data_IF_294086654262
#
_entry.id   IF_294086654262
#
_cell.length_a   1.000
_cell.length_b   1.000
_cell.length_c   1.000
_cell.angle_alpha   90.00
_cell.angle_beta   90.00
_cell.angle_gamma   90.00
#
_symmetry.space_group_name_H-M   'P 1'
#
loop_
_entity.id
_entity.type
_entity.pdbx_description
1 polymer ?
#
# COMPACT_ATOMS: atom_id res chain seq x y z
N UNK A 1 -29.65 8.03 49.71
CA UNK A 1 -28.98 9.41 48.48
C UNK A 1 -27.47 9.60 49.00
N UNK A 2 -26.98 9.07 47.69
CA UNK A 2 -25.28 9.63 47.63
C UNK A 2 -25.14 10.10 46.30
N UNK A 3 -24.52 11.98 46.55
CA UNK A 3 -24.01 11.93 45.13
C UNK A 3 -22.84 11.98 45.02
N UNK A 4 -22.15 11.44 44.20
CA UNK A 4 -20.95 11.42 43.94
C UNK A 4 -20.43 12.34 43.50
N UNK A 5 -19.36 13.03 43.53
CA UNK A 5 -18.32 14.39 43.00
C UNK A 5 -17.81 13.64 42.30
N UNK A 6 -17.21 14.20 41.37
CA UNK A 6 -16.67 13.66 40.40
C UNK A 6 -16.50 14.84 39.34
N UNK A 7 -15.83 16.00 39.61
CA UNK A 7 -15.91 17.01 38.06
C UNK A 7 -14.37 17.54 38.83
N UNK A 8 -13.11 17.18 39.24
CA UNK A 8 -12.16 18.08 39.01
C UNK A 8 -10.94 17.82 38.50
N UNK A 9 -10.43 16.87 37.37
CA UNK A 9 -9.31 16.24 37.12
C UNK A 9 -8.61 16.70 35.65
N UNK A 10 -10.09 17.04 34.94
CA UNK A 10 -9.89 16.97 33.33
C UNK A 10 -9.26 18.26 33.04
N UNK A 11 -9.21 19.69 33.86
CA UNK A 11 -8.25 20.66 33.64
C UNK A 11 -6.83 20.68 33.62
N UNK A 12 -6.26 19.62 34.72
CA UNK A 12 -4.49 19.92 34.68
C UNK A 12 -3.63 18.79 33.83
N UNK A 13 -4.70 18.16 32.87
CA UNK A 13 -3.61 17.29 32.38
C UNK A 13 -3.91 18.25 30.45
N UNK A 14 -5.34 18.76 30.51
CA UNK A 14 -4.81 19.53 29.34
C UNK A 14 -4.01 20.88 29.59
N UNK A 15 -3.51 21.14 30.56
CA UNK A 15 -2.34 22.40 30.58
C UNK A 15 -1.37 21.47 30.33
N UNK A 16 -0.25 20.72 30.92
CA UNK A 16 0.26 19.82 30.44
C UNK A 16 0.84 19.04 29.51
N UNK A 17 -0.05 18.79 28.80
CA UNK A 17 -0.16 18.70 27.00
C UNK A 17 0.35 19.76 26.22
N UNK A 18 -0.54 21.12 26.51
CA UNK A 18 -0.15 21.95 26.16
C UNK A 18 1.54 23.13 26.28
N UNK A 19 2.24 22.75 27.41
CA UNK A 19 3.30 22.82 28.16
C UNK A 19 4.41 22.18 27.28
N UNK A 20 3.93 20.76 27.18
CA UNK A 20 5.11 19.94 26.16
C UNK A 20 5.44 20.02 24.76
N UNK A 21 4.34 20.55 23.79
CA UNK A 21 4.08 20.77 22.91
C UNK A 21 4.97 21.89 22.08
N UNK A 22 5.03 23.01 23.14
CA UNK A 22 5.67 24.45 23.37
C UNK A 22 7.40 24.28 23.34
N UNK A 23 7.57 23.20 23.86
CA UNK A 23 9.60 23.03 24.04
C UNK A 23 10.03 22.66 22.95
N UNK A 24 9.37 22.32 21.70
CA UNK A 24 10.37 21.12 21.12
C UNK A 24 9.98 22.01 20.00
N UNK A 25 9.95 23.02 19.97
CA UNK A 25 9.67 23.61 18.41
C UNK A 25 10.90 25.34 18.26
N UNK A 26 12.38 24.68 19.25
CA UNK A 26 13.34 25.66 19.38
C UNK A 26 14.50 25.31 19.00
N UNK A 27 14.84 24.03 17.39
CA UNK A 27 15.78 23.81 16.68
C UNK A 27 16.16 25.30 15.81
N UNK A 28 17.13 25.82 16.48
CA UNK A 28 17.70 26.78 15.89
C UNK A 28 18.77 26.22 14.74
N UNK A 29 18.07 26.29 13.34
CA UNK A 29 18.60 26.24 12.15
C UNK A 29 20.16 27.48 11.98
N UNK A 30 21.27 26.68 12.67
CA UNK A 30 22.33 27.72 12.41
C UNK A 30 22.83 27.04 10.93
N UNK A 31 22.63 27.51 9.86
CA UNK A 31 23.45 27.61 8.62
C UNK A 31 24.88 28.06 8.42
N UNK A 32 25.76 27.66 8.05
CA UNK A 32 26.81 27.79 7.36
C UNK A 32 27.30 28.12 6.05
N UNK A 33 27.01 28.98 5.62
CA UNK A 33 27.40 29.08 4.32
C UNK A 33 28.76 28.58 3.78
N UNK A 34 28.92 27.16 2.91
CA UNK A 34 29.89 26.69 2.70
C UNK A 34 30.21 26.85 1.33
N UNK A 35 30.44 27.62 0.46
CA UNK A 35 30.56 27.44 -1.54
C UNK A 35 31.70 26.86 -1.51
N UNK A 36 31.46 25.44 -1.83
CA UNK A 36 32.66 24.43 -2.32
C UNK A 36 31.50 24.01 -3.04
N UNK A 37 31.45 24.42 -4.54
CA UNK A 37 31.27 23.47 -5.44
C UNK A 37 32.11 22.36 -5.97
N UNK A 38 31.96 20.74 -5.71
CA UNK A 38 32.82 20.19 -6.23
C UNK A 38 31.52 19.66 -8.25
N UNK A 39 32.41 19.89 -8.37
CA UNK A 39 32.02 19.11 -10.14
C UNK A 39 32.32 17.65 -9.77
N UNK A 40 30.91 17.65 -9.61
CA UNK A 40 30.11 15.90 -9.77
C UNK A 40 30.36 15.86 -11.14
N UNK A 41 31.12 14.39 -11.59
CA UNK A 41 31.36 14.33 -12.68
C UNK A 41 30.32 13.85 -12.88
N UNK A 42 29.85 13.63 -13.87
CA UNK A 42 28.11 13.20 -14.33
C UNK A 42 28.96 11.71 -14.34
N UNK A 43 29.18 10.86 -13.70
CA UNK A 43 28.99 9.47 -13.97
C UNK A 43 27.27 8.90 -13.21
N UNK A 44 26.54 9.65 -13.51
CA UNK A 44 25.04 8.72 -13.84
C UNK A 44 24.87 7.54 -14.52
N UNK A 45 25.53 6.56 -13.79
CA UNK A 45 25.30 5.52 -13.87
C UNK A 45 23.53 5.48 -14.13
N UNK A 46 23.24 5.17 -15.09
CA UNK A 46 21.58 4.97 -15.45
C UNK A 46 21.34 3.96 -14.23
N UNK A 47 20.84 3.80 -13.36
CA UNK A 47 20.47 2.13 -12.06
C UNK A 47 18.93 2.30 -13.32
N UNK A 48 18.87 1.22 -14.39
CA UNK A 48 18.05 1.33 -14.76
C UNK A 48 17.05 0.55 -13.99
N UNK A 49 16.27 1.60 -13.60
CA UNK A 49 14.85 1.51 -13.05
C UNK A 49 14.30 0.02 -13.31
N UNK A 50 14.22 -0.90 -12.53
CA UNK A 50 13.98 -2.26 -12.58
C UNK A 50 12.14 -1.90 -13.28
N UNK A 51 11.71 -2.87 -14.42
CA UNK A 51 10.87 -2.43 -14.97
C UNK A 51 9.49 -3.76 -14.42
N UNK A 52 8.66 -2.97 -14.70
CA UNK A 52 7.49 -3.08 -13.72
C UNK A 52 6.82 -4.54 -13.93
N UNK A 53 6.69 -4.71 -15.40
CA UNK A 53 6.58 -5.49 -16.38
C UNK A 53 7.46 -6.57 -16.12
N UNK A 54 8.77 -6.98 -15.93
CA UNK A 54 9.33 -7.58 -15.65
C UNK A 54 9.11 -8.41 -14.06
N UNK A 55 9.23 -7.65 -13.45
CA UNK A 55 8.75 -8.09 -11.80
C UNK A 55 7.78 -8.71 -11.85
N UNK A 56 6.39 -8.34 -12.84
CA UNK A 56 5.23 -8.73 -12.63
C UNK A 56 5.16 -10.51 -13.06
N UNK A 57 5.87 -9.71 -14.38
CA UNK A 57 5.86 -11.94 -15.02
C UNK A 57 6.91 -12.96 -13.84
N UNK A 58 7.71 -12.41 -13.07
CA UNK A 58 8.72 -13.32 -12.53
C UNK A 58 8.10 -13.76 -10.77
N UNK A 59 7.30 -12.61 -10.77
CA UNK A 59 6.64 -13.24 -8.79
C UNK A 59 5.99 -14.29 -9.51
N UNK A 60 6.05 -15.13 -8.13
CA UNK A 60 5.37 -16.01 -7.81
C UNK A 60 4.12 -16.56 -7.11
N UNK A 61 4.53 -15.37 -5.89
CA UNK A 61 3.85 -15.50 -5.07
C UNK A 61 2.65 -14.00 -4.38
N UNK A 62 1.69 -14.38 -4.34
CA UNK A 62 0.89 -12.90 -4.00
C UNK A 62 0.46 -13.16 -2.72
N UNK A 63 0.32 -12.12 -1.46
CA UNK A 63 0.10 -11.45 -0.72
C UNK A 63 -1.11 -10.58 -1.10
N UNK A 64 -2.71 -10.81 -0.34
CA UNK A 64 -3.77 -9.72 -0.26
C UNK A 64 -4.41 -9.35 0.79
N UNK A 65 -4.41 -7.74 0.86
CA UNK A 65 -4.42 -6.86 1.90
C UNK A 65 -5.76 -6.54 1.49
N UNK A 66 -6.83 -6.03 2.55
CA UNK A 66 -7.56 -5.69 2.10
C UNK A 66 -7.96 -4.17 2.96
N UNK A 67 -7.84 -2.73 3.24
CA UNK A 67 -7.99 -2.03 3.78
C UNK A 67 -9.73 -1.51 3.94
N UNK A 68 -10.53 -2.48 3.48
CA UNK A 68 -11.94 -1.92 3.56
C UNK A 68 -12.99 -3.40 3.83
N UNK A 69 -13.97 -3.09 5.24
CA UNK A 69 -14.69 -4.01 5.31
C UNK A 69 -15.52 -4.73 4.70
N UNK A 70 -16.08 -4.19 3.38
CA UNK A 70 -17.14 -4.27 2.54
C UNK A 70 -16.27 -5.52 1.49
N UNK A 71 -15.02 -5.63 1.04
CA UNK A 71 -14.65 -6.59 0.31
C UNK A 71 -13.38 -7.25 1.12
N UNK A 72 -13.47 -8.26 1.86
CA UNK A 72 -12.83 -9.00 2.44
C UNK A 72 -11.43 -9.89 1.34
N UNK A 73 -10.06 -9.72 2.36
CA UNK A 73 -9.27 -10.60 1.53
C UNK A 73 -9.62 -11.84 1.05
N UNK A 74 -10.43 -12.77 2.07
CA UNK A 74 -10.61 -13.97 1.48
C UNK A 74 -11.30 -14.17 0.12
N UNK A 75 -12.34 -13.04 0.20
CA UNK A 75 -13.05 -13.21 -1.08
C UNK A 75 -12.66 -12.62 -2.16
N UNK A 76 -11.45 -11.67 -1.96
CA UNK A 76 -10.60 -11.48 -3.43
C UNK A 76 -9.81 -12.54 -3.52
N UNK A 77 -9.23 -13.22 -2.28
CA UNK A 77 -8.35 -14.82 -2.87
C UNK A 77 -9.19 -15.90 -3.48
N UNK A 78 -10.29 -15.82 -3.07
CA UNK A 78 -11.38 -16.99 -4.05
C UNK A 78 -11.30 -16.75 -5.23
N UNK A 79 -11.68 -15.24 -5.45
CA UNK A 79 -11.99 -14.84 -7.03
C UNK A 79 -10.78 -15.02 -7.94
N UNK A 80 -9.77 -14.67 -7.82
CA UNK A 80 -8.33 -14.52 -8.24
C UNK A 80 -8.20 -16.45 -8.21
N UNK A 81 -8.21 -16.96 -7.14
CA UNK A 81 -8.27 -18.68 -7.48
C UNK A 81 -9.01 -19.72 -8.90
N UNK A 82 -10.09 -18.74 -8.99
CA UNK A 82 -10.83 -19.20 -9.67
C UNK A 82 -10.59 -18.33 -10.87
N UNK A 83 -9.34 -17.80 -11.20
CA UNK A 83 -9.04 -17.42 -12.81
C UNK A 83 -7.99 -18.20 -12.88
N UNK A 84 -8.57 -19.13 -14.75
CA UNK A 84 -7.33 -19.94 -14.96
C UNK A 84 -6.12 -19.04 -15.37
N UNK A 85 -5.88 -18.01 -15.78
CA UNK A 85 -4.62 -16.82 -16.10
C UNK A 85 -3.79 -17.00 -15.02
N UNK A 86 -4.21 -16.61 -13.79
CA UNK A 86 -3.70 -16.73 -12.89
C UNK A 86 -2.66 -18.11 -12.53
N UNK A 87 -3.62 -19.44 -12.91
CA UNK A 87 -2.77 -20.68 -12.50
C UNK A 87 -1.82 -21.17 -13.97
N UNK A 88 -2.44 -20.20 -15.04
CA UNK A 88 -1.65 -20.58 -15.83
C UNK A 88 0.01 -20.32 -15.81
N UNK A 89 -0.47 -19.22 -15.01
CA UNK A 89 0.93 -17.73 -14.82
C UNK A 89 1.55 -18.49 -13.26
N UNK A 90 1.47 -19.58 -13.01
CA UNK A 90 1.86 -19.99 -11.62
C UNK A 90 2.00 -19.39 -10.27
N UNK A 91 0.96 -18.59 -10.22
CA UNK A 91 0.95 -17.14 -9.21
C UNK A 91 0.32 -18.44 -8.33
N UNK A 92 0.82 -18.52 -7.04
CA UNK A 92 0.16 -18.97 -6.03
C UNK A 92 -0.21 -18.22 -4.66
N UNK A 93 -1.20 -17.93 -4.37
CA UNK A 93 -1.95 -17.11 -3.19
C UNK A 93 -1.08 -17.67 -2.06
N UNK A 94 -0.57 -16.54 -1.10
CA UNK A 94 0.00 -17.07 0.37
C UNK A 94 -1.18 -16.28 1.34
N UNK A 95 -0.80 -16.63 2.78
CA UNK A 95 -1.60 -15.49 3.63
C UNK A 95 -0.17 -15.14 4.18
N UNK A 96 0.79 -15.14 4.11
CA UNK A 96 1.87 -14.55 4.50
C UNK A 96 2.87 -13.84 3.91
N UNK A 97 2.41 -12.67 4.43
CA UNK A 97 3.37 -11.28 3.89
C UNK A 97 4.83 -10.97 3.38
N UNK A 98 5.69 -12.10 4.52
CA UNK A 98 6.92 -12.22 4.77
C UNK A 98 7.03 -13.23 3.97
N UNK A 99 6.48 -13.90 3.11
CA UNK A 99 7.12 -15.07 1.85
C UNK A 99 6.59 -14.60 0.53
N UNK A 100 5.56 -13.31 0.58
CA UNK A 100 5.31 -12.87 -0.80
C UNK A 100 6.01 -12.47 -1.54
N UNK A 101 6.17 -12.14 -2.57
CA UNK A 101 6.94 -11.85 -4.16
C UNK A 101 6.27 -10.56 -3.91
N UNK A 102 4.49 -10.26 -4.62
CA UNK A 102 4.07 -9.32 -4.79
C UNK A 102 2.96 -9.21 -3.54
N UNK A 103 2.57 -7.65 -3.33
CA UNK A 103 1.48 -7.24 -2.31
C UNK A 103 0.51 -6.78 -3.01
N UNK A 104 -1.07 -7.30 -3.01
CA UNK A 104 -1.96 -6.76 -3.42
C UNK A 104 -2.49 -5.80 -2.29
N UNK A 105 -2.80 -4.24 -2.39
CA UNK A 105 -3.60 -4.05 -1.35
C UNK A 105 -4.93 -3.49 -2.15
N UNK A 106 -5.84 -3.17 -1.62
CA UNK A 106 -7.71 -2.94 -1.92
C UNK A 106 -8.03 -1.84 -1.17
N UNK A 107 -8.18 -0.95 -1.16
CA UNK A 107 -8.54 0.16 -0.48
C UNK A 107 -10.28 0.33 -0.91
N UNK A 108 -10.96 1.30 -0.07
CA UNK A 108 -12.16 1.72 -0.78
C UNK A 108 -12.03 3.36 -0.90
N UNK A 109 -12.38 3.98 -2.22
CA UNK A 109 -12.40 5.73 -2.10
C UNK A 109 -13.57 6.08 -1.44
N UNK A 110 -13.41 6.86 -0.62
CA UNK A 110 -14.14 7.55 0.54
C UNK A 110 -15.33 8.06 -0.24
N UNK A 111 -16.68 7.47 0.62
CA UNK A 111 -17.96 8.07 -0.23
C UNK A 111 -18.34 7.47 -1.98
N UNK A 112 -17.77 5.89 -2.33
CA UNK A 112 -17.50 5.98 -3.86
C UNK A 112 -18.02 4.60 -3.94
N UNK A 113 -18.34 4.15 -4.98
CA UNK A 113 -18.40 2.46 -5.12
C UNK A 113 -17.34 2.14 -5.93
N UNK A 114 -16.03 2.49 -5.72
CA UNK A 114 -14.57 2.53 -6.66
C UNK A 114 -13.68 1.91 -5.56
N UNK A 115 -13.21 0.97 -6.29
CA UNK A 115 -12.09 -0.38 -5.43
C UNK A 115 -11.05 -0.05 -5.96
N UNK A 116 -10.29 1.08 -5.75
CA UNK A 116 -8.87 0.99 -6.19
C UNK A 116 -8.11 -0.05 -5.71
N UNK A 117 -6.93 -0.50 -6.21
CA UNK A 117 -5.87 -1.38 -6.12
C UNK A 117 -4.41 -1.11 -6.27
N UNK A 118 -3.69 -1.74 -5.84
CA UNK A 118 -2.23 -1.42 -6.23
C UNK A 118 -1.70 -2.64 -5.57
N UNK A 119 -0.34 -3.12 -6.54
CA UNK A 119 0.40 -4.38 -6.63
C UNK A 119 1.54 -3.52 -6.38
N UNK A 120 2.39 -4.54 -5.38
CA UNK A 120 3.62 -3.41 -4.99
C UNK A 120 4.77 -5.43 -5.32
N UNK A 121 5.97 -4.88 -5.80
CA UNK A 121 6.36 -6.13 -4.97
C UNK A 121 7.56 -5.46 -3.69
N UNK A 122 7.33 -7.09 -2.90
CA UNK A 122 7.63 -7.11 -1.52
C UNK A 122 9.15 -6.00 -1.37
N UNK A 123 9.61 -7.00 -1.74
CA UNK A 123 11.10 -6.55 -1.80
C UNK A 123 11.38 -4.91 -1.84
N UNK A 124 11.13 -4.40 -3.17
CA UNK A 124 11.70 -3.15 -3.93
C UNK A 124 10.74 -2.03 -3.36
N UNK A 125 9.30 -2.54 -3.09
CA UNK A 125 7.99 -1.27 -2.92
C UNK A 125 7.93 -0.77 -4.02
N UNK A 126 7.97 -1.32 -5.32
CA UNK A 126 7.83 -0.98 -6.75
C UNK A 126 6.61 -1.18 -6.55
N UNK A 127 5.68 0.07 -7.31
CA UNK A 127 4.17 -0.31 -7.83
C UNK A 127 4.45 -1.19 -9.34
N UNK A 128 4.18 -2.62 -9.00
CA UNK A 128 3.87 -3.57 -10.70
C UNK A 128 3.06 -3.74 -11.00
N UNK A 129 1.77 -3.20 -10.12
CA UNK A 129 0.56 -2.70 -11.21
C UNK A 129 -0.60 -2.45 -10.29
N UNK A 130 -1.70 -1.88 -11.19
CA UNK A 130 -2.58 -0.93 -10.46
C UNK A 130 -3.93 -1.19 -11.15
N UNK A 131 -5.09 -0.88 -10.50
CA UNK A 131 -6.39 -0.50 -11.40
C UNK A 131 -7.78 -0.52 -10.36
N UNK A 132 -8.45 -0.10 -10.96
CA UNK A 132 -9.73 0.00 -10.08
C UNK A 132 -10.78 -0.34 -10.56
N UNK A 133 -12.03 -1.14 -9.33
CA UNK A 133 -13.11 -2.07 -9.88
C UNK A 133 -14.18 -0.79 -9.17
N UNK A 134 -15.05 -1.12 -10.06
CA UNK A 134 -16.50 0.09 -9.72
C UNK A 134 -17.32 -1.05 -9.58
N UNK A 135 -17.98 -1.21 -8.01
CA UNK A 135 -19.28 -2.15 -8.10
C UNK A 135 -20.05 -1.55 -6.66
N UNK A 136 -21.41 -1.68 -7.12
CA UNK A 136 -22.31 -1.09 -6.30
C UNK A 136 -22.83 -2.32 -5.15
N UNK A 137 -22.82 -3.74 -5.62
CA UNK A 137 -23.20 -4.75 -5.12
C UNK A 137 -22.13 -6.61 -5.35
N UNK A 138 -21.53 -6.38 -4.21
CA UNK A 138 -20.34 -7.53 -4.33
C UNK A 138 -19.64 -8.26 -5.17
N UNK A 139 -19.91 -7.69 -6.49
CA UNK A 139 -19.06 -7.64 -7.42
C UNK A 139 -17.33 -7.31 -7.57
N UNK A 140 -16.98 -6.26 -6.43
CA UNK A 140 -15.54 -5.72 -6.50
C UNK A 140 -14.92 -6.72 -6.45
N UNK A 141 -14.56 -7.54 -6.09
CA UNK A 141 -13.69 -8.82 -5.87
C UNK A 141 -13.64 -9.42 -7.26
N UNK A 142 -14.57 -9.58 -8.11
CA UNK A 142 -14.70 -10.28 -9.12
C UNK A 142 -13.71 -9.75 -10.25
N UNK A 143 -14.16 -8.21 -9.80
CA UNK A 143 -13.70 -7.31 -11.24
C UNK A 143 -12.28 -7.22 -10.59
N UNK A 144 -11.63 -6.84 -9.35
CA UNK A 144 -10.32 -6.82 -8.94
C UNK A 144 -9.67 -7.72 -9.74
N UNK A 145 -10.16 -9.27 -9.20
CA UNK A 145 -9.43 -10.48 -9.71
C UNK A 145 -9.38 -10.68 -11.53
N UNK A 146 -10.50 -10.07 -12.18
CA UNK A 146 -10.51 -10.03 -13.95
C UNK A 146 -9.25 -9.08 -13.84
N UNK A 147 -8.90 -7.51 -13.53
CA UNK A 147 -8.24 -6.75 -13.85
C UNK A 147 -6.98 -7.14 -13.86
N UNK A 148 -6.54 -7.91 -12.74
CA UNK A 148 -5.35 -8.28 -12.20
C UNK A 148 -5.01 -9.32 -12.66
N UNK A 149 -5.66 -10.57 -13.30
CA UNK A 149 -5.53 -11.41 -14.38
C UNK A 149 -5.04 -10.78 -15.92
N UNK A 150 -5.58 -10.08 -16.43
CA UNK A 150 -5.47 -9.37 -17.29
C UNK A 150 -3.89 -8.67 -17.21
N UNK A 151 -3.25 -8.38 -16.32
CA UNK A 151 -2.27 -7.58 -16.39
C UNK A 151 -1.05 -8.55 -16.49
N UNK A 152 -1.19 -9.79 -15.68
CA UNK A 152 -0.08 -10.25 -15.09
C UNK A 152 -0.22 -11.16 -16.93
N UNK A 153 -1.05 -11.62 -17.26
CA UNK A 153 -1.23 -12.60 -18.61
C UNK A 153 -0.29 -11.33 -19.87
N UNK A 154 -0.74 -10.32 -19.65
CA UNK A 154 -0.09 -8.93 -20.49
C UNK A 154 1.35 -9.29 -20.32
N UNK A 155 1.82 -8.95 -18.85
CA UNK A 155 3.30 -8.69 -18.39
C UNK A 155 3.95 -10.31 -18.71
N UNK A 156 2.97 -11.10 -18.87
CA UNK A 156 4.12 -12.72 -19.22
C UNK A 156 4.33 -12.65 -21.01
N UNK A 157 3.55 -12.08 -21.74
CA UNK A 157 3.06 -12.09 -23.17
C UNK A 157 4.17 -11.13 -23.65
N UNK A 158 5.18 -9.86 -22.94
CA UNK A 158 5.76 -9.21 -23.16
C UNK A 158 7.13 -9.80 -23.11
#
# INVERSE_FOLDING_TARGET
MSKVKTVANTGRVLVYVLIVVLELCSIEITSPAQETSPRFASAVGRETSPDPAAILSTGRTLYVHSRTVLVKSEVIESELQKRSELKQAGLIITRDSAAADLIMEVRRSNFSTEYPYVVIDARTQIVVASGKANSLFGTAAAKIAKGFAKQVQKARKS
#
